data_IF_389870221001
#
_entry.id   IF_389870221001
#
_cell.length_a   1.000
_cell.length_b   1.000
_cell.length_c   1.000
_cell.angle_alpha   90.00
_cell.angle_beta   90.00
_cell.angle_gamma   90.00
#
_symmetry.space_group_name_H-M   'P 1'
#
loop_
_entity.id
_entity.type
_entity.pdbx_description
1 polymer ?
2 non-polymer ?
3 non-polymer ?
4 non-polymer ?
5 water ?
#
# COMPACT_ATOMS: atom_id res chain seq x y z
N UNK A 15 4.51 -28.58 -23.60
CA UNK A 15 5.58 -28.76 -22.63
C UNK A 15 6.53 -27.56 -22.51
N UNK A 16 6.63 -27.03 -21.29
CA UNK A 16 7.63 -26.02 -20.95
C UNK A 16 8.45 -26.60 -19.80
N UNK A 17 9.64 -27.11 -20.12
CA UNK A 17 10.56 -27.65 -19.12
C UNK A 17 11.75 -26.73 -18.89
N UNK A 18 11.54 -25.41 -19.01
CA UNK A 18 12.67 -24.48 -18.94
C UNK A 18 13.32 -24.49 -17.56
N UNK A 19 12.53 -24.62 -16.51
CA UNK A 19 13.06 -24.54 -15.15
C UNK A 19 13.61 -25.86 -14.63
N UNK A 20 13.49 -26.94 -15.39
CA UNK A 20 14.23 -28.16 -15.07
C UNK A 20 15.71 -27.95 -15.35
N UNK A 21 16.56 -28.54 -14.51
CA UNK A 21 18.02 -28.42 -14.52
C UNK A 21 18.48 -27.09 -13.93
N UNK A 22 17.55 -26.14 -13.76
CA UNK A 22 17.84 -24.96 -12.96
C UNK A 22 17.91 -25.41 -11.50
N UNK A 23 19.12 -25.77 -11.04
CA UNK A 23 19.32 -26.27 -9.70
C UNK A 23 20.01 -25.24 -8.81
N UNK A 24 20.20 -24.02 -9.30
CA UNK A 24 20.82 -22.96 -8.54
C UNK A 24 19.98 -21.70 -8.69
N UNK A 25 19.80 -20.99 -7.60
CA UNK A 25 19.05 -19.76 -7.62
C UNK A 25 18.19 -19.70 -6.39
N UNK A 26 17.88 -18.48 -5.95
CA UNK A 26 17.13 -18.27 -4.74
C UNK A 26 16.07 -17.22 -5.01
N UNK A 27 14.92 -17.35 -4.34
CA UNK A 27 13.74 -16.56 -4.68
C UNK A 27 13.11 -16.05 -3.38
N UNK A 28 12.83 -14.75 -3.32
CA UNK A 28 12.24 -14.12 -2.16
C UNK A 28 10.96 -13.38 -2.55
N UNK A 29 10.02 -13.33 -1.60
CA UNK A 29 8.85 -12.46 -1.74
C UNK A 29 9.24 -11.07 -1.29
N UNK A 30 8.86 -10.06 -2.06
CA UNK A 30 8.96 -8.66 -1.66
C UNK A 30 7.53 -8.17 -1.41
N UNK A 31 7.28 -7.69 -0.19
CA UNK A 31 5.98 -7.14 0.20
C UNK A 31 6.19 -5.65 0.44
N UNK A 32 5.58 -4.80 -0.38
CA UNK A 32 5.73 -3.36 -0.28
C UNK A 32 4.41 -2.73 0.14
N UNK A 33 4.49 -1.74 1.05
CA UNK A 33 3.31 -0.94 1.36
C UNK A 33 2.99 0.10 0.27
N UNK A 34 3.95 0.41 -0.60
CA UNK A 34 3.86 1.59 -1.48
C UNK A 34 3.89 1.20 -2.95
N UNK A 35 2.84 1.57 -3.67
CA UNK A 35 2.86 1.50 -5.12
C UNK A 35 3.86 2.50 -5.71
N UNK A 36 4.09 3.63 -5.03
CA UNK A 36 5.12 4.57 -5.49
C UNK A 36 6.51 3.92 -5.49
N UNK A 37 6.84 3.14 -4.45
CA UNK A 37 8.12 2.44 -4.42
C UNK A 37 8.27 1.50 -5.62
N UNK A 38 7.20 0.72 -5.91
CA UNK A 38 7.21 -0.15 -7.09
C UNK A 38 7.52 0.66 -8.34
N UNK A 39 6.80 1.77 -8.55
CA UNK A 39 7.05 2.59 -9.74
C UNK A 39 8.47 3.13 -9.78
N UNK A 40 8.99 3.64 -8.64
CA UNK A 40 10.37 4.09 -8.64
C UNK A 40 11.33 2.94 -8.98
N UNK A 41 11.06 1.75 -8.45
CA UNK A 41 11.91 0.60 -8.70
C UNK A 41 11.95 0.25 -10.18
N UNK A 42 10.78 0.24 -10.84
CA UNK A 42 10.73 -0.05 -12.28
C UNK A 42 11.45 1.04 -13.06
N UNK A 43 11.27 2.30 -12.67
CA UNK A 43 11.89 3.40 -13.40
C UNK A 43 13.41 3.36 -13.29
N UNK A 44 13.95 3.11 -12.11
CA UNK A 44 15.39 3.26 -11.90
C UNK A 44 16.10 1.95 -11.63
N UNK A 45 15.41 0.81 -11.64
CA UNK A 45 16.05 -0.49 -11.44
C UNK A 45 16.82 -0.55 -10.12
N UNK A 46 16.17 -0.12 -9.04
CA UNK A 46 16.74 -0.18 -7.71
C UNK A 46 15.68 -0.67 -6.73
N UNK A 47 16.14 -1.15 -5.57
CA UNK A 47 15.21 -1.50 -4.51
C UNK A 47 15.87 -1.24 -3.17
N UNK A 48 15.05 -1.20 -2.12
CA UNK A 48 15.53 -1.12 -0.75
C UNK A 48 14.48 -1.77 0.14
N UNK A 49 14.93 -2.60 1.08
CA UNK A 49 14.07 -3.26 2.05
C UNK A 49 14.30 -2.64 3.44
N UNK A 50 13.71 -3.24 4.47
CA UNK A 50 14.10 -2.90 5.82
C UNK A 50 15.54 -3.31 6.04
N UNK A 51 16.10 -2.94 7.20
CA UNK A 51 17.46 -3.36 7.49
C UNK A 51 17.55 -4.88 7.58
N UNK A 52 16.59 -5.48 8.27
CA UNK A 52 16.50 -6.95 8.32
C UNK A 52 16.38 -7.53 6.92
N UNK A 53 15.45 -7.02 6.12
CA UNK A 53 15.26 -7.55 4.76
C UNK A 53 16.49 -7.39 3.91
N UNK A 54 17.11 -6.21 3.94
CA UNK A 54 18.33 -5.96 3.17
C UNK A 54 19.44 -6.97 3.52
N UNK A 55 19.67 -7.20 4.82
CA UNK A 55 20.72 -8.13 5.22
C UNK A 55 20.41 -9.54 4.70
N UNK A 56 19.13 -9.92 4.74
CA UNK A 56 18.74 -11.24 4.24
C UNK A 56 18.99 -11.36 2.74
N UNK A 57 18.56 -10.35 1.97
CA UNK A 57 18.78 -10.36 0.52
C UNK A 57 20.28 -10.29 0.20
N UNK A 58 21.03 -9.47 0.95
CA UNK A 58 22.45 -9.28 0.66
C UNK A 58 23.24 -10.58 0.86
N UNK A 59 22.96 -11.28 1.96
CA UNK A 59 23.61 -12.56 2.21
C UNK A 59 23.34 -13.55 1.07
N UNK A 60 22.08 -13.65 0.63
CA UNK A 60 21.74 -14.57 -0.44
C UNK A 60 22.46 -14.20 -1.72
N UNK A 61 22.48 -12.90 -2.05
CA UNK A 61 23.16 -12.43 -3.25
C UNK A 61 24.65 -12.73 -3.20
N UNK A 62 25.30 -12.42 -2.07
CA UNK A 62 26.74 -12.64 -1.97
C UNK A 62 27.06 -14.12 -1.94
N UNK A 63 26.21 -14.94 -1.31
CA UNK A 63 26.44 -16.37 -1.27
C UNK A 63 26.30 -17.00 -2.65
N UNK A 64 25.51 -16.39 -3.54
CA UNK A 64 25.28 -17.00 -4.84
C UNK A 64 26.53 -16.96 -5.71
N UNK A 65 27.38 -15.96 -5.51
CA UNK A 65 28.65 -15.85 -6.24
C UNK A 65 28.42 -15.93 -7.75
N UNK A 66 27.35 -15.29 -8.21
CA UNK A 66 27.01 -15.27 -9.61
C UNK A 66 26.70 -16.63 -10.22
N UNK A 67 26.55 -17.67 -9.39
CA UNK A 67 26.29 -19.01 -9.87
C UNK A 67 24.82 -19.23 -10.24
N UNK A 68 23.98 -18.20 -10.16
CA UNK A 68 22.57 -18.31 -10.45
C UNK A 68 21.84 -17.07 -9.97
N UNK A 69 20.57 -16.91 -10.38
CA UNK A 69 19.87 -15.66 -10.10
C UNK A 69 19.29 -15.60 -8.69
N UNK A 70 19.14 -14.39 -8.18
CA UNK A 70 18.30 -14.12 -7.03
C UNK A 70 17.08 -13.39 -7.57
N UNK A 71 15.93 -14.06 -7.54
CA UNK A 71 14.69 -13.49 -8.03
C UNK A 71 13.87 -12.89 -6.88
N UNK A 72 13.16 -11.82 -7.20
CA UNK A 72 12.30 -11.11 -6.25
C UNK A 72 10.90 -11.08 -6.83
N UNK A 73 9.93 -11.56 -6.05
CA UNK A 73 8.53 -11.63 -6.48
C UNK A 73 7.76 -10.56 -5.73
N UNK A 74 7.37 -9.49 -6.42
CA UNK A 74 6.89 -8.26 -5.80
C UNK A 74 5.38 -8.25 -5.64
N UNK A 75 4.91 -7.73 -4.50
CA UNK A 75 3.47 -7.57 -4.31
C UNK A 75 3.24 -6.41 -3.34
N UNK A 76 2.29 -5.53 -3.69
CA UNK A 76 1.91 -4.42 -2.81
C UNK A 76 0.88 -4.90 -1.80
N UNK A 77 1.14 -4.67 -0.51
CA UNK A 77 0.24 -5.08 0.55
C UNK A 77 -1.16 -4.52 0.32
N UNK A 78 -2.15 -5.42 0.34
CA UNK A 78 -3.52 -5.03 0.06
C UNK A 78 -3.87 -4.80 -1.39
N UNK A 79 -2.97 -5.09 -2.33
CA UNK A 79 -3.33 -4.87 -3.71
C UNK A 79 -4.14 -6.02 -4.29
N UNK A 80 -4.15 -7.18 -3.62
CA UNK A 80 -4.80 -8.36 -4.16
C UNK A 80 -4.04 -9.07 -5.27
N UNK A 81 -2.82 -8.65 -5.60
CA UNK A 81 -2.11 -9.30 -6.69
C UNK A 81 -0.60 -9.11 -6.53
N UNK A 82 0.16 -10.02 -7.12
CA UNK A 82 1.55 -9.75 -7.39
C UNK A 82 1.65 -8.82 -8.59
N UNK A 83 2.71 -8.01 -8.64
CA UNK A 83 2.85 -7.03 -9.70
C UNK A 83 4.08 -7.24 -10.58
N UNK A 84 4.91 -8.23 -10.31
CA UNK A 84 5.96 -8.56 -11.24
C UNK A 84 7.14 -9.24 -10.58
N UNK A 85 8.24 -9.30 -11.33
CA UNK A 85 9.41 -10.10 -10.99
C UNK A 85 10.64 -9.31 -11.40
N UNK A 86 11.63 -9.25 -10.52
CA UNK A 86 12.90 -8.66 -10.85
C UNK A 86 14.01 -9.60 -10.39
N UNK A 87 15.19 -9.40 -10.95
CA UNK A 87 16.36 -10.12 -10.51
C UNK A 87 17.25 -9.13 -9.75
N UNK A 88 17.78 -9.59 -8.63
CA UNK A 88 18.72 -8.78 -7.87
C UNK A 88 20.05 -8.70 -8.62
N UNK A 89 20.60 -7.48 -8.79
CA UNK A 89 21.76 -7.32 -9.66
C UNK A 89 22.98 -6.68 -8.98
N UNK A 90 22.96 -6.52 -7.67
CA UNK A 90 24.14 -6.03 -6.95
C UNK A 90 23.98 -6.37 -5.48
N UNK A 91 25.09 -6.24 -4.74
CA UNK A 91 25.00 -6.30 -3.30
C UNK A 91 24.32 -5.03 -2.77
N UNK A 92 24.00 -5.05 -1.48
CA UNK A 92 23.37 -3.89 -0.86
C UNK A 92 24.43 -2.84 -0.53
N UNK A 93 24.19 -1.61 -0.98
CA UNK A 93 24.95 -0.44 -0.55
C UNK A 93 24.15 0.19 0.58
N UNK A 94 24.68 0.15 1.79
CA UNK A 94 23.90 0.55 2.96
C UNK A 94 23.95 2.04 3.27
N UNK A 95 24.77 2.80 2.55
CA UNK A 95 25.01 4.22 2.85
C UNK A 95 24.76 5.01 1.57
N UNK A 96 23.50 5.37 1.35
CA UNK A 96 23.07 6.14 0.19
C UNK A 96 22.15 7.23 0.68
N UNK A 97 21.68 8.04 -0.27
CA UNK A 97 20.80 9.15 0.04
C UNK A 97 19.51 8.69 0.70
N UNK A 98 19.18 9.31 1.84
CA UNK A 98 17.94 9.04 2.57
C UNK A 98 16.74 9.68 1.88
N UNK A 99 15.55 9.25 2.30
CA UNK A 99 14.34 9.94 1.85
C UNK A 99 13.90 9.65 0.42
N UNK A 100 14.47 8.66 -0.24
CA UNK A 100 14.03 8.40 -1.61
C UNK A 100 12.84 7.46 -1.67
N UNK A 101 12.57 6.70 -0.61
CA UNK A 101 11.53 5.67 -0.57
C UNK A 101 10.36 6.11 0.31
N UNK A 102 9.36 5.22 0.38
CA UNK A 102 8.13 5.51 1.13
C UNK A 102 8.43 5.66 2.62
N UNK A 103 9.26 4.79 3.18
CA UNK A 103 9.83 5.01 4.50
C UNK A 103 10.98 5.99 4.34
N UNK A 104 10.84 7.22 4.87
CA UNK A 104 11.90 8.19 4.70
C UNK A 104 13.19 7.82 5.44
N UNK A 105 13.12 6.96 6.46
CA UNK A 105 14.33 6.58 7.19
C UNK A 105 15.23 5.64 6.39
N UNK A 106 14.71 4.97 5.35
CA UNK A 106 15.50 3.97 4.64
C UNK A 106 16.65 4.65 3.91
N UNK A 107 17.86 4.25 4.25
CA UNK A 107 19.01 4.42 3.38
C UNK A 107 19.52 3.03 3.07
N UNK A 108 20.05 2.87 1.88
CA UNK A 108 20.37 1.54 1.41
C UNK A 108 19.72 1.40 0.05
N UNK A 109 20.38 0.62 -0.81
CA UNK A 109 19.96 0.52 -2.19
C UNK A 109 20.69 -0.68 -2.80
N UNK A 110 19.99 -1.40 -3.67
CA UNK A 110 20.67 -2.36 -4.53
C UNK A 110 20.02 -2.31 -5.90
N UNK A 111 20.76 -2.79 -6.89
CA UNK A 111 20.28 -2.79 -8.26
C UNK A 111 19.39 -4.00 -8.49
N UNK A 112 18.34 -3.81 -9.29
CA UNK A 112 17.50 -4.91 -9.74
C UNK A 112 17.33 -4.76 -11.25
N UNK A 113 16.87 -5.83 -11.86
CA UNK A 113 16.48 -5.80 -13.27
C UNK A 113 15.09 -6.39 -13.35
N UNK A 114 14.10 -5.57 -13.69
CA UNK A 114 12.74 -6.06 -13.73
C UNK A 114 12.56 -7.00 -14.92
N UNK A 115 11.90 -8.14 -14.67
CA UNK A 115 11.72 -9.20 -15.64
C UNK A 115 10.30 -9.22 -16.18
N UNK A 116 9.32 -9.38 -15.30
CA UNK A 116 7.91 -9.25 -15.62
C UNK A 116 7.40 -8.03 -14.91
N UNK A 117 6.68 -7.18 -15.61
CA UNK A 117 5.79 -6.23 -14.97
C UNK A 117 4.39 -6.60 -15.43
N UNK A 118 3.64 -7.31 -14.58
CA UNK A 118 2.28 -7.71 -14.89
C UNK A 118 1.57 -8.11 -13.61
N UNK A 119 0.26 -7.87 -13.59
CA UNK A 119 -0.57 -8.16 -12.44
C UNK A 119 -1.05 -9.60 -12.48
N UNK A 120 -0.83 -10.31 -11.38
CA UNK A 120 -1.27 -11.69 -11.28
C UNK A 120 -2.11 -11.79 -10.01
N UNK A 121 -3.41 -12.03 -10.13
CA UNK A 121 -4.25 -12.13 -8.94
C UNK A 121 -3.72 -13.19 -7.99
N UNK A 122 -3.86 -12.91 -6.69
CA UNK A 122 -3.46 -13.88 -5.66
C UNK A 122 -4.15 -15.23 -5.86
N UNK A 123 -5.35 -15.24 -6.44
CA UNK A 123 -6.08 -16.49 -6.61
C UNK A 123 -5.32 -17.46 -7.52
N UNK A 124 -4.50 -16.93 -8.44
CA UNK A 124 -3.70 -17.78 -9.31
C UNK A 124 -2.53 -18.42 -8.60
N UNK A 125 -2.14 -17.89 -7.43
CA UNK A 125 -0.96 -18.35 -6.73
C UNK A 125 -1.26 -18.94 -5.37
N UNK A 126 -2.49 -18.76 -4.85
CA UNK A 126 -2.77 -19.07 -3.45
C UNK A 126 -2.64 -20.55 -3.13
N UNK A 127 -2.69 -21.42 -4.14
CA UNK A 127 -2.67 -22.84 -3.85
C UNK A 127 -1.27 -23.41 -3.71
N UNK A 128 -0.24 -22.65 -4.07
CA UNK A 128 1.15 -23.03 -3.81
C UNK A 128 1.48 -22.66 -2.37
N UNK A 129 1.98 -23.64 -1.61
CA UNK A 129 2.27 -23.43 -0.16
C UNK A 129 3.75 -23.55 0.13
N UNK A 130 4.20 -22.88 1.19
CA UNK A 130 5.64 -22.86 1.53
C UNK A 130 5.91 -23.69 2.78
N UNK A 131 6.67 -24.77 2.63
CA UNK A 131 6.96 -25.72 3.73
C UNK A 131 7.92 -25.10 4.73
N UNK A 132 8.67 -24.08 4.32
CA UNK A 132 9.51 -23.39 5.29
C UNK A 132 8.75 -22.30 6.04
N UNK A 133 7.48 -22.08 5.72
CA UNK A 133 6.66 -21.08 6.39
C UNK A 133 5.35 -21.70 6.83
N UNK A 134 5.44 -22.87 7.48
CA UNK A 134 4.29 -23.53 8.11
C UNK A 134 3.19 -23.87 7.11
N UNK A 135 3.57 -24.18 5.87
CA UNK A 135 2.63 -24.61 4.84
C UNK A 135 1.63 -23.50 4.49
N UNK A 136 1.99 -22.23 4.73
CA UNK A 136 1.08 -21.16 4.38
C UNK A 136 1.12 -20.88 2.88
N UNK A 137 0.02 -20.40 2.32
CA UNK A 137 0.05 -19.97 0.91
C UNK A 137 1.14 -18.94 0.68
N UNK A 138 1.84 -19.09 -0.45
CA UNK A 138 2.83 -18.10 -0.87
C UNK A 138 2.24 -16.69 -0.87
N UNK A 139 0.94 -16.56 -1.09
CA UNK A 139 0.31 -15.24 -1.09
C UNK A 139 0.13 -14.66 0.30
N UNK A 140 0.45 -15.41 1.34
CA UNK A 140 0.32 -14.92 2.73
C UNK A 140 1.71 -14.66 3.31
N UNK A 141 2.70 -14.53 2.45
CA UNK A 141 4.09 -14.36 2.91
C UNK A 141 4.36 -12.93 3.37
N UNK A 142 5.38 -12.75 4.17
CA UNK A 142 5.80 -11.41 4.61
C UNK A 142 7.02 -10.97 3.78
N UNK A 143 7.45 -9.73 3.95
CA UNK A 143 8.53 -9.19 3.15
C UNK A 143 9.82 -9.99 3.34
N UNK A 144 10.46 -10.33 2.22
CA UNK A 144 11.70 -11.11 2.14
C UNK A 144 11.56 -12.54 2.69
N UNK A 145 10.34 -13.07 2.73
CA UNK A 145 10.14 -14.50 2.90
C UNK A 145 10.85 -15.24 1.77
N UNK A 146 11.70 -16.21 2.11
CA UNK A 146 12.33 -17.00 1.05
C UNK A 146 11.41 -18.13 0.59
N UNK A 147 11.51 -18.46 -0.70
CA UNK A 147 10.70 -19.49 -1.34
C UNK A 147 11.60 -20.69 -1.64
N UNK A 148 11.22 -21.91 -1.26
CA UNK A 148 11.97 -23.10 -1.69
C UNK A 148 12.00 -23.16 -3.21
N UNK A 149 13.14 -23.60 -3.75
CA UNK A 149 13.35 -23.52 -5.20
C UNK A 149 12.26 -24.27 -5.96
N UNK A 150 11.80 -25.40 -5.41
CA UNK A 150 10.82 -26.21 -6.13
C UNK A 150 9.47 -25.50 -6.18
N UNK A 151 9.09 -24.78 -5.11
CA UNK A 151 7.88 -23.98 -5.15
C UNK A 151 8.06 -22.73 -6.00
N UNK A 152 9.26 -22.16 -5.97
CA UNK A 152 9.51 -20.95 -6.74
C UNK A 152 9.39 -21.21 -8.25
N UNK A 153 9.81 -22.39 -8.70
CA UNK A 153 9.63 -22.76 -10.11
C UNK A 153 8.17 -22.75 -10.50
N UNK A 154 7.31 -23.31 -9.63
CA UNK A 154 5.88 -23.33 -9.92
C UNK A 154 5.29 -21.93 -9.94
N UNK A 155 5.76 -21.05 -9.03
CA UNK A 155 5.22 -19.69 -9.01
C UNK A 155 5.61 -18.95 -10.28
N UNK A 156 6.85 -19.13 -10.72
CA UNK A 156 7.35 -18.41 -11.88
C UNK A 156 6.61 -18.85 -13.14
N UNK A 157 6.42 -20.16 -13.28
CA UNK A 157 5.69 -20.67 -14.44
C UNK A 157 4.28 -20.11 -14.48
N UNK A 158 3.64 -20.01 -13.32
CA UNK A 158 2.30 -19.42 -13.24
C UNK A 158 2.34 -17.94 -13.64
N UNK A 159 3.29 -17.18 -13.10
CA UNK A 159 3.36 -15.76 -13.43
C UNK A 159 3.65 -15.57 -14.91
N UNK A 160 4.52 -16.40 -15.47
CA UNK A 160 4.88 -16.23 -16.89
C UNK A 160 3.68 -16.54 -17.78
N UNK A 161 2.88 -17.53 -17.41
CA UNK A 161 1.79 -18.01 -18.24
C UNK A 161 0.50 -17.22 -18.10
N UNK A 162 0.32 -16.47 -17.01
CA UNK A 162 -0.96 -15.82 -16.76
C UNK A 162 -1.30 -14.82 -17.86
N UNK A 163 -2.57 -14.83 -18.27
CA UNK A 163 -3.05 -13.97 -19.37
C UNK A 163 -4.03 -12.90 -18.88
N UNK B 15 -7.66 22.24 22.02
CA UNK B 15 -8.25 20.98 21.54
C UNK B 15 -9.78 21.04 21.50
N UNK B 16 -10.39 21.81 22.39
CA UNK B 16 -11.83 22.03 22.36
C UNK B 16 -12.21 23.18 21.43
N UNK B 17 -11.23 23.82 20.80
CA UNK B 17 -11.51 24.85 19.81
C UNK B 17 -12.03 24.28 18.51
N UNK B 18 -11.59 23.08 18.16
CA UNK B 18 -11.84 22.50 16.86
C UNK B 18 -13.02 21.53 16.89
N UNK B 19 -13.82 21.55 15.83
CA UNK B 19 -14.88 20.57 15.57
C UNK B 19 -15.85 20.43 16.75
N UNK B 20 -15.90 21.44 17.63
CA UNK B 20 -16.87 21.41 18.72
C UNK B 20 -18.30 21.44 18.21
N UNK B 21 -18.51 21.78 16.94
CA UNK B 21 -19.84 21.86 16.33
C UNK B 21 -19.92 20.88 15.17
N UNK B 22 -20.56 19.74 15.42
CA UNK B 22 -20.86 18.75 14.41
C UNK B 22 -22.12 18.03 14.87
N UNK B 23 -23.23 18.26 14.18
CA UNK B 23 -24.48 17.61 14.55
C UNK B 23 -25.03 16.69 13.48
N UNK B 24 -24.51 16.75 12.26
CA UNK B 24 -25.06 15.94 11.18
C UNK B 24 -23.99 15.27 10.32
N UNK B 25 -22.73 15.38 10.68
CA UNK B 25 -21.67 14.90 9.80
C UNK B 25 -21.59 13.38 9.66
N UNK B 26 -20.87 12.96 8.62
CA UNK B 26 -20.46 11.58 8.49
C UNK B 26 -18.98 11.59 8.14
N UNK B 27 -18.25 10.58 8.63
CA UNK B 27 -16.79 10.60 8.61
C UNK B 27 -16.28 9.24 8.18
N UNK B 28 -15.31 9.22 7.25
CA UNK B 28 -14.74 7.99 6.73
C UNK B 28 -13.21 8.00 6.79
N UNK B 29 -12.63 6.81 6.95
CA UNK B 29 -11.19 6.64 6.78
C UNK B 29 -10.88 6.55 5.29
N UNK B 30 -9.79 7.17 4.87
CA UNK B 30 -9.25 6.94 3.53
C UNK B 30 -7.88 6.32 3.69
N UNK B 31 -7.65 5.18 3.04
CA UNK B 31 -6.32 4.56 3.03
C UNK B 31 -5.80 4.51 1.60
N UNK B 32 -4.54 4.89 1.42
CA UNK B 32 -3.94 4.90 0.10
C UNK B 32 -2.61 4.15 0.16
N UNK B 33 -2.30 3.36 -0.87
CA UNK B 33 -0.92 2.87 -0.95
C UNK B 33 -0.08 3.68 -1.95
N UNK B 34 -0.46 4.94 -2.20
CA UNK B 34 0.36 5.85 -2.99
C UNK B 34 0.36 7.20 -2.29
N UNK B 35 1.51 7.61 -1.75
CA UNK B 35 1.64 8.97 -1.26
C UNK B 35 1.52 9.98 -2.40
N UNK B 36 1.98 9.63 -3.62
CA UNK B 36 1.86 10.54 -4.74
C UNK B 36 0.40 10.92 -4.99
N UNK B 37 -0.51 9.95 -4.90
CA UNK B 37 -1.93 10.27 -4.99
C UNK B 37 -2.35 11.28 -3.92
N UNK B 38 -1.88 11.11 -2.68
CA UNK B 38 -2.24 12.06 -1.63
C UNK B 38 -1.74 13.46 -2.00
N UNK B 39 -0.49 13.54 -2.46
CA UNK B 39 0.08 14.82 -2.85
C UNK B 39 -0.73 15.47 -3.97
N UNK B 40 -1.12 14.66 -4.96
CA UNK B 40 -1.98 15.17 -6.03
C UNK B 40 -3.33 15.60 -5.47
N UNK B 41 -3.86 14.84 -4.51
CA UNK B 41 -5.13 15.20 -3.88
C UNK B 41 -5.05 16.56 -3.21
N UNK B 42 -3.95 16.81 -2.51
CA UNK B 42 -3.79 18.07 -1.79
C UNK B 42 -3.64 19.23 -2.77
N UNK B 43 -2.91 18.99 -3.84
CA UNK B 43 -2.62 20.06 -4.79
C UNK B 43 -3.88 20.47 -5.54
N UNK B 44 -4.74 19.51 -5.91
CA UNK B 44 -5.84 19.80 -6.80
C UNK B 44 -7.21 19.63 -6.15
N UNK B 45 -7.25 19.29 -4.85
CA UNK B 45 -8.51 19.14 -4.13
C UNK B 45 -9.45 18.16 -4.83
N UNK B 46 -8.94 16.96 -5.10
CA UNK B 46 -9.75 15.88 -5.68
C UNK B 46 -9.32 14.55 -5.07
N UNK B 47 -10.21 13.56 -5.15
CA UNK B 47 -9.89 12.23 -4.65
C UNK B 47 -10.64 11.20 -5.48
N UNK B 48 -10.19 9.96 -5.43
CA UNK B 48 -10.87 8.84 -6.05
C UNK B 48 -10.61 7.60 -5.21
N UNK B 49 -11.63 6.79 -4.99
CA UNK B 49 -11.46 5.59 -4.19
C UNK B 49 -11.64 4.36 -5.10
N UNK B 50 -11.81 3.19 -4.50
CA UNK B 50 -12.24 2.04 -5.29
C UNK B 50 -13.65 2.25 -5.80
N UNK B 51 -14.12 1.33 -6.65
CA UNK B 51 -15.50 1.44 -7.12
C UNK B 51 -16.48 1.31 -5.96
N UNK B 52 -16.32 0.28 -5.13
CA UNK B 52 -17.21 0.17 -3.97
C UNK B 52 -17.00 1.35 -3.02
N UNK B 53 -15.76 1.80 -2.84
CA UNK B 53 -15.51 2.93 -1.94
C UNK B 53 -16.17 4.20 -2.44
N UNK B 54 -16.00 4.50 -3.73
CA UNK B 54 -16.68 5.66 -4.32
C UNK B 54 -18.19 5.57 -4.12
N UNK B 55 -18.76 4.39 -4.36
CA UNK B 55 -20.21 4.22 -4.21
C UNK B 55 -20.64 4.48 -2.77
N UNK B 56 -19.83 4.06 -1.79
CA UNK B 56 -20.19 4.29 -0.40
C UNK B 56 -20.13 5.77 -0.04
N UNK B 57 -19.05 6.44 -0.47
CA UNK B 57 -18.90 7.87 -0.22
C UNK B 57 -19.96 8.67 -0.99
N UNK B 58 -20.27 8.24 -2.22
CA UNK B 58 -21.30 8.90 -3.02
C UNK B 58 -22.63 8.90 -2.31
N UNK B 59 -23.06 7.74 -1.82
CA UNK B 59 -24.36 7.65 -1.16
C UNK B 59 -24.38 8.49 0.11
N UNK B 60 -23.27 8.52 0.86
CA UNK B 60 -23.22 9.32 2.07
C UNK B 60 -23.35 10.81 1.74
N UNK B 61 -22.58 11.28 0.75
CA UNK B 61 -22.67 12.68 0.35
C UNK B 61 -24.08 13.02 -0.14
N UNK B 62 -24.63 12.19 -1.03
CA UNK B 62 -25.97 12.43 -1.56
C UNK B 62 -27.01 12.40 -0.44
N UNK B 63 -26.91 11.42 0.47
CA UNK B 63 -27.81 11.31 1.61
C UNK B 63 -27.76 12.55 2.49
N UNK B 64 -26.66 13.28 2.51
CA UNK B 64 -26.57 14.42 3.46
C UNK B 64 -27.27 15.65 2.90
N UNK B 65 -27.33 15.78 1.58
CA UNK B 65 -27.94 16.97 0.94
C UNK B 65 -27.58 18.28 1.65
N UNK B 66 -26.30 18.62 1.82
CA UNK B 66 -25.93 19.92 2.35
C UNK B 66 -26.10 20.11 3.85
N UNK B 67 -26.85 19.22 4.52
CA UNK B 67 -27.19 19.41 5.93
C UNK B 67 -25.99 19.36 6.88
N UNK B 68 -24.84 18.86 6.41
CA UNK B 68 -23.67 18.72 7.26
C UNK B 68 -22.52 18.15 6.45
N UNK B 69 -21.33 18.13 7.04
CA UNK B 69 -20.13 17.74 6.28
C UNK B 69 -19.92 16.23 6.21
N UNK B 70 -19.19 15.82 5.18
CA UNK B 70 -18.62 14.48 5.08
C UNK B 70 -17.11 14.64 5.18
N UNK B 71 -16.54 14.22 6.31
CA UNK B 71 -15.11 14.38 6.54
C UNK B 71 -14.37 13.08 6.20
N UNK B 72 -13.12 13.25 5.76
CA UNK B 72 -12.29 12.14 5.30
C UNK B 72 -10.97 12.18 6.04
N UNK B 73 -10.67 11.11 6.77
CA UNK B 73 -9.43 11.01 7.53
C UNK B 73 -8.44 10.19 6.70
N UNK B 74 -7.40 10.86 6.18
CA UNK B 74 -6.46 10.24 5.23
C UNK B 74 -5.28 9.61 5.94
N UNK B 75 -4.85 8.45 5.46
CA UNK B 75 -3.62 7.83 5.96
C UNK B 75 -2.96 6.98 4.86
N UNK B 76 -1.65 7.16 4.67
CA UNK B 76 -0.88 6.30 3.76
C UNK B 76 -0.64 4.94 4.43
N UNK B 77 -1.09 3.87 3.78
CA UNK B 77 -0.92 2.51 4.31
C UNK B 77 0.55 2.23 4.65
N UNK B 78 0.79 1.66 5.83
CA UNK B 78 2.13 1.35 6.29
C UNK B 78 2.93 2.52 6.83
N UNK B 79 2.41 3.75 6.73
CA UNK B 79 3.20 4.90 7.17
C UNK B 79 3.23 5.07 8.69
N UNK B 80 2.33 4.43 9.42
CA UNK B 80 2.25 4.60 10.84
C UNK B 80 1.63 5.92 11.30
N UNK B 81 1.13 6.74 10.38
CA UNK B 81 0.57 8.05 10.73
C UNK B 81 -0.64 8.33 9.85
N UNK B 82 -1.55 9.18 10.38
CA UNK B 82 -2.52 9.88 9.55
C UNK B 82 -1.85 11.13 8.99
N UNK B 83 -2.28 11.54 7.79
CA UNK B 83 -1.63 12.69 7.16
C UNK B 83 -2.56 13.87 6.94
N UNK B 84 -3.84 13.76 7.25
CA UNK B 84 -4.66 14.96 7.24
C UNK B 84 -6.14 14.67 7.19
N UNK B 85 -6.89 15.74 6.97
CA UNK B 85 -8.35 15.73 6.99
C UNK B 85 -8.85 16.53 5.80
N UNK B 86 -9.77 15.97 5.04
CA UNK B 86 -10.43 16.71 3.98
C UNK B 86 -11.93 16.55 4.12
N UNK B 87 -12.66 17.46 3.48
CA UNK B 87 -14.11 17.40 3.44
C UNK B 87 -14.54 17.08 2.01
N UNK B 88 -15.41 16.08 1.88
CA UNK B 88 -15.99 15.78 0.57
C UNK B 88 -16.82 16.97 0.10
N UNK B 89 -16.55 17.44 -1.13
CA UNK B 89 -17.21 18.65 -1.63
C UNK B 89 -18.02 18.43 -2.91
N UNK B 90 -18.26 17.18 -3.34
CA UNK B 90 -19.05 16.93 -4.53
C UNK B 90 -19.44 15.46 -4.58
N UNK B 91 -20.49 15.19 -5.33
CA UNK B 91 -20.85 13.82 -5.69
C UNK B 91 -19.77 13.22 -6.58
N UNK B 92 -19.81 11.90 -6.72
CA UNK B 92 -18.81 11.17 -7.48
C UNK B 92 -19.15 11.22 -8.97
N UNK B 93 -18.21 11.67 -9.78
CA UNK B 93 -18.30 11.58 -11.23
C UNK B 93 -17.55 10.33 -11.67
N UNK B 94 -18.25 9.40 -12.33
CA UNK B 94 -17.62 8.14 -12.70
C UNK B 94 -17.06 8.13 -14.13
N UNK B 95 -17.33 9.15 -14.93
CA UNK B 95 -16.89 9.18 -16.33
C UNK B 95 -15.97 10.39 -16.51
N UNK B 96 -14.69 10.17 -16.22
CA UNK B 96 -13.68 11.22 -16.19
C UNK B 96 -12.41 10.70 -16.84
N UNK B 97 -11.45 11.61 -17.02
CA UNK B 97 -10.21 11.27 -17.68
C UNK B 97 -9.51 10.09 -17.00
N UNK B 98 -8.98 9.19 -17.80
CA UNK B 98 -8.30 8.01 -17.29
C UNK B 98 -6.83 8.28 -17.03
N UNK B 99 -6.25 7.44 -16.17
CA UNK B 99 -4.81 7.47 -15.94
C UNK B 99 -4.28 8.72 -15.27
N UNK B 100 -5.11 9.41 -14.47
CA UNK B 100 -4.62 10.58 -13.77
C UNK B 100 -3.97 10.28 -12.41
N UNK B 101 -4.21 9.09 -11.85
CA UNK B 101 -3.65 8.69 -10.56
C UNK B 101 -2.43 7.79 -10.78
N UNK B 102 -1.88 7.25 -9.69
CA UNK B 102 -0.66 6.44 -9.78
C UNK B 102 -0.88 5.21 -10.66
N UNK B 103 -2.10 4.68 -10.68
CA UNK B 103 -2.44 3.54 -11.51
C UNK B 103 -3.74 3.82 -12.26
N UNK B 104 -3.91 3.11 -13.38
CA UNK B 104 -5.10 3.25 -14.19
C UNK B 104 -6.34 2.66 -13.56
N UNK B 105 -6.20 1.76 -12.58
CA UNK B 105 -7.37 1.16 -11.97
C UNK B 105 -8.28 2.18 -11.28
N UNK B 106 -7.76 3.36 -10.94
CA UNK B 106 -8.56 4.39 -10.27
C UNK B 106 -9.35 5.17 -11.32
N UNK B 107 -10.68 5.07 -11.22
CA UNK B 107 -11.57 5.60 -12.24
C UNK B 107 -12.61 6.49 -11.57
N UNK B 108 -12.68 7.74 -12.02
CA UNK B 108 -13.64 8.69 -11.47
C UNK B 108 -12.98 9.68 -10.53
N UNK B 109 -13.81 10.56 -10.00
CA UNK B 109 -13.29 11.72 -9.31
C UNK B 109 -14.41 12.33 -8.48
N UNK B 110 -14.05 12.88 -7.31
CA UNK B 110 -14.92 13.80 -6.61
C UNK B 110 -14.05 14.88 -5.99
N UNK B 111 -14.69 16.02 -5.70
CA UNK B 111 -13.98 17.17 -5.15
C UNK B 111 -13.83 17.02 -3.64
N UNK B 112 -12.72 17.54 -3.12
CA UNK B 112 -12.50 17.60 -1.69
C UNK B 112 -11.96 18.98 -1.37
N UNK B 113 -12.00 19.35 -0.10
CA UNK B 113 -11.30 20.52 0.41
C UNK B 113 -10.48 20.09 1.61
N UNK B 114 -9.16 20.20 1.51
CA UNK B 114 -8.29 19.80 2.60
C UNK B 114 -8.31 20.85 3.71
N UNK B 115 -8.53 20.38 4.93
CA UNK B 115 -8.58 21.24 6.12
C UNK B 115 -7.28 21.16 6.91
N UNK B 116 -6.79 19.94 7.16
CA UNK B 116 -5.52 19.72 7.84
C UNK B 116 -4.62 18.86 6.95
N UNK B 117 -3.37 19.30 6.77
CA UNK B 117 -2.30 18.47 6.23
C UNK B 117 -1.24 18.43 7.33
N UNK B 118 -1.12 17.29 8.00
CA UNK B 118 -0.08 17.08 9.00
C UNK B 118 -0.06 15.61 9.39
N UNK B 119 1.12 15.16 9.79
CA UNK B 119 1.33 13.77 10.17
C UNK B 119 1.06 13.62 11.66
N UNK B 120 0.12 12.75 12.00
CA UNK B 120 -0.25 12.47 13.38
C UNK B 120 0.09 11.00 13.62
N UNK B 121 1.00 10.70 14.55
CA UNK B 121 1.35 9.30 14.82
C UNK B 121 0.13 8.49 15.25
N UNK B 122 0.09 7.24 14.78
CA UNK B 122 -0.98 6.31 15.18
C UNK B 122 -1.06 6.14 16.70
N UNK B 123 0.05 6.35 17.42
CA UNK B 123 0.03 6.23 18.87
C UNK B 123 -0.94 7.21 19.55
N UNK B 124 -1.22 8.34 18.91
CA UNK B 124 -2.17 9.32 19.44
C UNK B 124 -3.63 8.94 19.18
N UNK B 125 -3.89 8.01 18.27
CA UNK B 125 -5.25 7.65 17.89
C UNK B 125 -5.58 6.20 18.23
N UNK B 126 -4.57 5.42 18.58
CA UNK B 126 -4.67 3.98 18.79
C UNK B 126 -5.73 3.60 19.81
N UNK B 127 -5.96 4.45 20.82
CA UNK B 127 -6.89 4.12 21.88
C UNK B 127 -8.35 4.25 21.46
N UNK B 128 -8.62 4.89 20.33
CA UNK B 128 -9.99 5.13 19.87
C UNK B 128 -10.47 3.91 19.09
N UNK B 129 -11.55 3.28 19.56
CA UNK B 129 -12.02 2.04 18.97
C UNK B 129 -13.34 2.25 18.25
N UNK B 130 -13.60 1.45 17.21
CA UNK B 130 -14.80 1.60 16.39
C UNK B 130 -15.80 0.51 16.75
N UNK B 131 -16.91 0.89 17.42
CA UNK B 131 -17.91 -0.10 17.80
C UNK B 131 -18.61 -0.72 16.60
N UNK B 132 -18.57 -0.08 15.44
CA UNK B 132 -19.12 -0.66 14.23
C UNK B 132 -18.10 -1.52 13.48
N UNK B 133 -16.88 -1.66 14.01
CA UNK B 133 -15.87 -2.50 13.37
C UNK B 133 -15.25 -3.43 14.40
N UNK B 134 -16.12 -4.17 15.09
CA UNK B 134 -15.68 -5.18 16.07
C UNK B 134 -14.80 -4.57 17.16
N UNK B 135 -15.01 -3.29 17.46
CA UNK B 135 -14.24 -2.55 18.46
C UNK B 135 -12.74 -2.50 18.13
N UNK B 136 -12.39 -2.57 16.85
CA UNK B 136 -11.00 -2.46 16.47
C UNK B 136 -10.53 -1.01 16.58
N UNK B 137 -9.25 -0.79 16.86
CA UNK B 137 -8.72 0.59 16.88
C UNK B 137 -8.97 1.28 15.54
N UNK B 138 -9.23 2.60 15.61
CA UNK B 138 -9.48 3.35 14.39
C UNK B 138 -8.27 3.32 13.45
N UNK B 139 -7.07 3.11 14.01
CA UNK B 139 -5.83 3.03 13.26
C UNK B 139 -5.66 1.70 12.50
N UNK B 140 -6.55 0.74 12.70
CA UNK B 140 -6.52 -0.52 11.97
C UNK B 140 -7.65 -0.61 10.94
N UNK B 141 -8.12 0.54 10.46
CA UNK B 141 -9.23 0.56 9.53
C UNK B 141 -8.76 0.35 8.09
N UNK B 142 -9.69 -0.07 7.24
CA UNK B 142 -9.49 -0.17 5.82
C UNK B 142 -10.14 1.03 5.12
N UNK B 143 -9.76 1.20 3.86
CA UNK B 143 -10.26 2.29 3.04
C UNK B 143 -11.80 2.38 3.09
N UNK B 144 -12.30 3.61 3.27
CA UNK B 144 -13.72 4.00 3.41
C UNK B 144 -14.45 3.29 4.56
N UNK B 145 -13.74 2.82 5.59
CA UNK B 145 -14.41 2.47 6.84
C UNK B 145 -15.11 3.69 7.43
N UNK B 146 -16.40 3.58 7.73
CA UNK B 146 -17.10 4.71 8.33
C UNK B 146 -16.88 4.74 9.82
N UNK B 147 -16.70 5.94 10.35
CA UNK B 147 -16.38 6.17 11.75
C UNK B 147 -17.65 6.67 12.48
N UNK B 148 -18.03 6.07 13.59
CA UNK B 148 -19.13 6.65 14.38
C UNK B 148 -18.81 8.09 14.74
N UNK B 149 -19.84 8.94 14.70
CA UNK B 149 -19.63 10.39 14.79
C UNK B 149 -18.93 10.79 16.10
N UNK B 150 -19.25 10.14 17.22
CA UNK B 150 -18.61 10.52 18.47
C UNK B 150 -17.13 10.10 18.51
N UNK B 151 -16.78 8.98 17.88
CA UNK B 151 -15.36 8.64 17.80
C UNK B 151 -14.65 9.53 16.78
N UNK B 152 -15.35 9.87 15.68
CA UNK B 152 -14.79 10.78 14.70
C UNK B 152 -14.45 12.12 15.33
N UNK B 153 -15.35 12.66 16.16
CA UNK B 153 -15.10 13.93 16.82
C UNK B 153 -13.80 13.89 17.61
N UNK B 154 -13.57 12.77 18.32
CA UNK B 154 -12.32 12.60 19.06
C UNK B 154 -11.12 12.60 18.14
N UNK B 155 -11.20 11.89 17.01
CA UNK B 155 -10.06 11.83 16.10
C UNK B 155 -9.77 13.21 15.52
N UNK B 156 -10.81 13.87 14.98
CA UNK B 156 -10.65 15.21 14.42
C UNK B 156 -9.98 16.17 15.40
N UNK B 157 -10.41 16.15 16.66
CA UNK B 157 -9.84 17.05 17.66
C UNK B 157 -8.36 16.74 17.92
N UNK B 158 -8.02 15.45 18.07
CA UNK B 158 -6.62 15.09 18.30
C UNK B 158 -5.75 15.53 17.12
N UNK B 159 -6.22 15.26 15.90
CA UNK B 159 -5.46 15.68 14.71
C UNK B 159 -5.32 17.19 14.69
N UNK B 160 -6.44 17.90 14.85
CA UNK B 160 -6.42 19.36 14.82
C UNK B 160 -5.44 19.94 15.83
N UNK B 161 -5.37 19.34 17.02
CA UNK B 161 -4.61 19.90 18.12
C UNK B 161 -3.17 19.41 18.18
N UNK B 162 -2.84 18.30 17.52
CA UNK B 162 -1.51 17.68 17.69
C UNK B 162 -0.40 18.63 17.28
N UNK B 163 0.71 18.59 18.01
CA UNK B 163 1.87 19.44 17.75
C UNK B 163 3.14 18.86 18.38
#
# INVERSE_FOLDING_TARGET
MGSSYHHHHHHSSGENLYFQHMKHGRVFIIKSYSEDDIHRSIKYNIWCSTEHGNKRLDAAYRSMNGKGPVYLLFSVNGSGHFCGVAEMKSAVDYNTCAGVWSQDKWKGRFDVRWIFVKDVPNSQLRHIRLENNENKPVTNSRDTQEVPLEKAKQVLKIIASYKHTTS
MGSSYHHHHHHSSGENLYFQHMKHGRVFIIKSYSEDDIHRSIKYNIWCSTEHGNKRLDAAYRSMNGKGPVYLLFSVNGSGHFCGVAEMKSAVDYNTCAGVWSQDKWKGRFDVRWIFVKDVPNSQLRHIRLENNENKPVTNSRDTQEVPLEKAKQVLKIIASYKHTTS
#
